data_IF_966711074164
#
_entry.id   IF_966711074164
#
_cell.length_a   1.000
_cell.length_b   1.000
_cell.length_c   1.000
_cell.angle_alpha   90.00
_cell.angle_beta   90.00
_cell.angle_gamma   90.00
#
_symmetry.space_group_name_H-M   'P 1'
#
loop_
_entity.id
_entity.type
_entity.pdbx_description
1 polymer ?
#
# COMPACT_ATOMS: atom_id res chain seq x y z
N UNK A 1 -23.93 -96.14 -57.55
CA UNK A 1 -25.84 -95.82 -56.99
C UNK A 1 -24.80 -94.65 -56.08
N UNK A 2 -24.96 -93.31 -56.32
CA UNK A 2 -24.14 -92.64 -55.46
C UNK A 2 -25.80 -91.49 -54.91
N UNK A 3 -26.07 -91.48 -53.57
CA UNK A 3 -27.18 -90.72 -53.61
C UNK A 3 -27.02 -89.07 -54.08
N UNK A 4 -28.10 -88.39 -54.41
CA UNK A 4 -28.37 -87.41 -54.33
C UNK A 4 -28.98 -86.69 -52.88
N UNK A 5 -27.49 -85.25 -52.64
CA UNK A 5 -27.93 -84.98 -51.45
C UNK A 5 -29.18 -83.88 -52.09
N UNK A 6 -30.02 -83.62 -51.31
CA UNK A 6 -30.86 -82.31 -51.66
C UNK A 6 -30.86 -81.31 -50.96
N UNK A 7 -30.11 -80.16 -51.00
CA UNK A 7 -29.92 -79.00 -49.92
C UNK A 7 -31.21 -78.47 -49.47
N UNK A 8 -31.20 -77.82 -48.50
CA UNK A 8 -32.41 -77.26 -47.82
C UNK A 8 -32.71 -75.72 -48.01
N UNK A 9 -33.62 -75.37 -48.40
CA UNK A 9 -34.07 -73.89 -48.75
C UNK A 9 -33.32 -73.08 -47.88
N UNK A 10 -32.83 -71.79 -48.50
CA UNK A 10 -31.87 -70.56 -47.77
C UNK A 10 -32.93 -70.14 -46.79
N UNK A 11 -32.62 -69.88 -45.09
CA UNK A 11 -33.26 -69.17 -44.49
C UNK A 11 -33.03 -67.69 -44.79
N UNK A 12 -33.76 -67.19 -44.85
CA UNK A 12 -33.94 -65.66 -44.55
C UNK A 12 -33.35 -65.11 -43.92
N UNK A 13 -32.12 -64.09 -44.12
CA UNK A 13 -31.51 -63.30 -43.45
C UNK A 13 -32.05 -62.33 -42.62
N UNK A 14 -32.63 -62.01 -41.38
CA UNK A 14 -33.08 -61.10 -40.52
C UNK A 14 -32.41 -59.63 -41.15
N UNK A 15 -33.34 -59.01 -41.11
CA UNK A 15 -32.77 -57.58 -41.15
C UNK A 15 -32.73 -56.83 -39.91
N UNK A 16 -31.18 -56.86 -39.70
CA UNK A 16 -30.54 -55.79 -38.52
C UNK A 16 -31.17 -54.59 -38.75
N UNK A 17 -32.22 -54.40 -38.11
CA UNK A 17 -32.72 -52.88 -37.75
C UNK A 17 -31.56 -52.30 -37.27
N UNK A 18 -30.77 -51.17 -37.93
CA UNK A 18 -29.91 -50.57 -37.38
C UNK A 18 -30.66 -50.02 -35.38
N UNK A 19 -30.13 -49.22 -34.45
CA UNK A 19 -29.85 -48.66 -33.39
C UNK A 19 -29.95 -47.63 -33.96
N UNK A 20 -31.23 -46.68 -33.84
CA UNK A 20 -31.66 -45.80 -34.00
C UNK A 20 -30.66 -44.40 -33.26
N UNK A 21 -29.70 -43.42 -33.65
CA UNK A 21 -28.68 -42.93 -33.16
C UNK A 21 -30.03 -41.70 -32.07
N UNK A 22 -29.34 -42.92 -30.70
CA UNK A 22 -29.81 -41.97 -29.50
C UNK A 22 -28.89 -40.91 -29.08
N UNK A 23 -30.07 -39.47 -29.08
CA UNK A 23 -28.80 -38.50 -29.37
C UNK A 23 -28.57 -38.86 -27.72
N UNK A 24 -26.81 -38.74 -27.42
CA UNK A 24 -26.51 -38.58 -26.40
C UNK A 24 -26.28 -37.43 -25.99
N UNK A 25 -26.99 -37.18 -24.45
CA UNK A 25 -27.44 -35.86 -24.50
C UNK A 25 -25.68 -35.35 -23.89
N UNK A 26 -25.30 -34.20 -24.49
CA UNK A 26 -24.50 -33.25 -24.45
C UNK A 26 -23.04 -33.52 -22.77
N UNK A 27 -22.37 -33.95 -22.80
CA UNK A 27 -21.82 -34.09 -21.43
C UNK A 27 -21.67 -32.43 -20.90
N UNK A 28 -21.84 -32.27 -19.55
CA UNK A 28 -21.56 -30.84 -19.07
C UNK A 28 -19.98 -30.80 -19.63
N UNK A 29 -20.16 -29.43 -19.69
CA UNK A 29 -17.83 -29.07 -19.68
C UNK A 29 -17.87 -28.71 -18.55
N UNK A 30 -17.36 -29.64 -17.64
CA UNK A 30 -16.34 -29.13 -16.21
C UNK A 30 -15.64 -28.41 -17.17
N UNK A 31 -15.58 -26.99 -15.90
CA UNK A 31 -14.21 -26.34 -16.44
C UNK A 31 -12.59 -27.25 -16.02
N UNK A 32 -11.88 -26.69 -16.33
CA UNK A 32 -10.34 -27.37 -16.33
C UNK A 32 -10.11 -27.12 -15.11
N UNK A 33 -9.29 -27.71 -14.14
CA UNK A 33 -8.55 -27.33 -12.65
C UNK A 33 -8.37 -25.78 -12.52
N UNK A 34 -7.65 -25.61 -13.77
CA UNK A 34 -6.63 -23.90 -14.10
C UNK A 34 -8.06 -22.95 -14.72
N UNK A 35 -8.97 -23.79 -14.76
CA UNK A 35 -10.28 -22.59 -15.23
C UNK A 35 -10.95 -22.25 -13.96
N UNK A 36 -11.26 -23.18 -13.04
CA UNK A 36 -11.82 -22.90 -11.87
C UNK A 36 -10.55 -21.52 -10.97
N UNK A 37 -9.68 -22.53 -10.60
CA UNK A 37 -8.80 -21.16 -10.02
C UNK A 37 -8.75 -19.79 -10.39
N UNK A 38 -9.18 -19.52 -11.80
CA UNK A 38 -8.84 -18.60 -12.38
C UNK A 38 -10.46 -17.48 -12.10
N UNK A 39 -11.39 -18.39 -12.38
CA UNK A 39 -12.61 -17.92 -11.65
C UNK A 39 -12.69 -17.54 -10.24
N UNK A 40 -12.14 -18.19 -9.24
CA UNK A 40 -11.89 -18.31 -8.25
C UNK A 40 -11.10 -16.79 -7.78
N UNK A 41 -10.26 -16.79 -8.58
CA UNK A 41 -9.17 -15.29 -8.09
C UNK A 41 -9.86 -14.12 -9.07
N UNK A 42 -10.53 -14.47 -9.79
CA UNK A 42 -11.24 -13.08 -10.29
C UNK A 42 -12.67 -12.64 -9.48
N UNK A 43 -12.93 -13.59 -8.75
CA UNK A 43 -14.49 -13.90 -7.58
C UNK A 43 -14.13 -12.75 -6.56
N UNK A 44 -12.54 -13.50 -6.09
CA UNK A 44 -12.10 -12.97 -4.55
C UNK A 44 -11.49 -11.41 -5.54
N UNK A 45 -11.24 -11.50 -6.35
CA UNK A 45 -10.73 -9.64 -6.70
C UNK A 45 -12.05 -8.76 -6.50
N UNK A 46 -12.95 -9.47 -7.44
CA UNK A 46 -13.69 -8.43 -7.30
C UNK A 46 -14.53 -7.88 -6.25
N UNK A 47 -14.55 -9.33 -4.80
CA UNK A 47 -15.02 -8.69 -3.61
C UNK A 47 -14.28 -8.03 -2.54
N UNK A 48 -13.08 -8.14 -2.95
CA UNK A 48 -12.11 -7.56 -2.26
C UNK A 48 -12.32 -6.06 -2.40
N UNK A 49 -11.97 -5.73 -4.04
CA UNK A 49 -12.01 -4.75 -5.06
C UNK A 49 -13.26 -3.61 -4.71
N UNK A 50 -14.83 -4.15 -4.51
CA UNK A 50 -15.55 -3.79 -4.45
C UNK A 50 -15.96 -3.32 -2.67
N UNK A 51 -15.53 -3.83 -1.69
CA UNK A 51 -15.22 -3.42 -0.45
C UNK A 51 -14.14 -2.28 -0.37
N UNK A 52 -13.45 -2.03 -1.22
CA UNK A 52 -12.32 -0.58 -1.23
C UNK A 52 -13.01 0.64 -1.76
N UNK A 53 -13.41 -0.04 -3.44
CA UNK A 53 -14.08 1.25 -3.79
C UNK A 53 -15.34 1.61 -3.27
N UNK A 54 -16.27 0.52 -2.46
CA UNK A 54 -17.18 1.33 -1.81
C UNK A 54 -16.52 2.08 -0.40
N UNK A 55 -15.49 1.78 0.46
CA UNK A 55 -14.73 2.57 1.46
C UNK A 55 -14.28 4.08 1.06
N UNK A 56 -13.74 3.95 -0.54
CA UNK A 56 -13.14 5.31 -0.78
C UNK A 56 -13.93 6.33 -1.00
N UNK A 57 -15.64 5.58 -1.53
CA UNK A 57 -16.45 6.50 -1.96
C UNK A 57 -17.47 7.10 -0.38
N UNK A 58 -17.22 6.54 0.50
CA UNK A 58 -17.66 7.04 1.58
C UNK A 58 -17.12 7.82 2.34
N UNK A 59 -15.79 8.57 2.51
CA UNK A 59 -15.40 9.28 3.08
C UNK A 59 -15.69 10.87 2.29
N UNK A 60 -15.55 10.78 1.21
CA UNK A 60 -16.22 12.57 0.70
C UNK A 60 -17.41 13.41 1.80
N UNK A 61 -18.01 13.07 2.77
CA UNK A 61 -19.38 13.91 3.52
C UNK A 61 -18.90 14.25 4.50
N UNK A 62 -17.79 14.30 4.57
CA UNK A 62 -17.22 14.58 6.40
C UNK A 62 -16.45 16.25 6.23
N UNK A 63 -16.70 17.19 5.58
CA UNK A 63 -15.95 18.69 5.68
C UNK A 63 -16.21 19.25 4.89
N UNK A 64 -17.81 19.49 4.96
CA UNK A 64 -18.94 21.40 5.02
C UNK A 64 -19.64 20.94 6.14
N UNK A 65 -18.81 21.85 6.61
CA UNK A 65 -19.26 22.85 7.87
C UNK A 65 -18.21 23.97 8.27
N UNK A 66 -18.10 24.92 7.01
CA UNK A 66 -17.31 26.08 7.17
C UNK A 66 -18.27 27.09 7.45
N UNK A 67 -18.95 27.34 8.86
CA UNK A 67 -19.63 29.00 9.28
C UNK A 67 -18.56 30.22 8.98
N UNK A 68 -18.88 30.67 8.18
CA UNK A 68 -18.02 31.77 8.05
C UNK A 68 -18.92 32.92 9.00
N UNK A 69 -18.34 33.26 9.76
CA UNK A 69 -18.99 34.55 10.75
C UNK A 69 -18.00 36.36 10.25
N UNK A 70 -17.81 36.13 9.11
CA UNK A 70 -17.38 37.89 8.92
C UNK A 70 -17.50 38.88 9.83
N UNK A 71 -16.80 39.00 10.81
CA UNK A 71 -16.57 40.57 11.31
C UNK A 71 -15.67 41.33 11.37
N UNK A 72 -15.72 42.27 10.22
CA UNK A 72 -15.01 43.46 9.76
C UNK A 72 -15.58 44.53 10.84
N UNK A 73 -14.35 44.95 11.50
CA UNK A 73 -14.69 46.45 12.61
C UNK A 73 -13.54 46.73 12.93
N UNK A 74 -12.90 47.61 12.15
CA UNK A 74 -11.62 48.39 12.73
C UNK A 74 -11.48 49.40 13.60
N UNK A 75 -9.77 49.16 13.75
CA UNK A 75 -9.34 50.51 14.34
C UNK A 75 -7.58 50.54 13.95
N UNK A 76 -6.88 51.17 13.50
CA UNK A 76 -6.32 52.59 12.95
C UNK A 76 -5.50 52.77 14.41
N UNK A 77 -4.06 52.65 13.66
CA UNK A 77 -2.89 53.27 14.12
C UNK A 77 -3.26 54.31 15.67
N UNK A 78 -2.58 54.17 16.42
CA UNK A 78 -1.52 55.33 17.06
C UNK A 78 -1.60 55.20 18.83
N UNK A 79 0.57 55.93 18.65
CA UNK A 79 1.10 55.94 19.63
C UNK A 79 0.93 55.62 21.01
N UNK A 80 1.30 55.13 22.45
CA UNK A 80 1.87 56.16 23.31
C UNK A 80 2.84 55.25 24.26
N UNK A 81 4.09 55.52 24.92
CA UNK A 81 5.28 55.03 25.22
C UNK A 81 4.70 55.12 26.60
N UNK A 82 5.64 53.73 27.51
CA UNK A 82 6.24 53.80 29.10
C UNK A 82 5.30 53.64 30.10
N UNK A 83 5.28 52.76 30.94
CA UNK A 83 5.36 52.91 31.97
C UNK A 83 6.23 51.62 32.76
N UNK A 84 7.38 51.72 33.77
CA UNK A 84 7.75 50.92 34.43
C UNK A 84 6.73 50.50 35.39
N UNK A 85 6.93 49.61 35.53
CA UNK A 85 6.72 48.54 37.21
C UNK A 85 7.53 47.45 37.31
N UNK A 86 8.50 47.11 38.53
CA UNK A 86 8.65 45.68 38.46
C UNK A 86 7.48 44.97 39.41
N UNK A 87 7.09 43.85 39.28
CA UNK A 87 6.74 42.87 40.57
C UNK A 87 7.52 41.84 40.52
N UNK A 88 8.30 41.33 41.42
CA UNK A 88 8.86 40.37 42.20
C UNK A 88 7.49 39.19 42.69
N UNK A 89 7.91 38.40 42.22
CA UNK A 89 7.86 36.77 43.21
C UNK A 89 6.50 37.00 44.19
N UNK A 90 5.69 35.95 43.19
CA UNK A 90 4.88 35.43 44.66
C UNK A 90 4.75 34.01 44.03
N UNK A 91 5.86 33.22 45.33
CA UNK A 91 5.78 31.60 45.31
C UNK A 91 4.85 31.13 44.84
N UNK A 92 4.18 30.59 43.66
CA UNK A 92 3.24 29.53 44.15
C UNK A 92 3.67 28.50 43.68
N UNK A 93 3.83 26.86 44.22
CA UNK A 93 4.31 25.97 43.83
C UNK A 93 3.27 24.80 43.64
N UNK A 94 2.47 25.09 42.53
CA UNK A 94 1.73 24.01 42.05
C UNK A 94 0.54 24.09 41.00
N UNK A 95 1.01 24.42 39.84
CA UNK A 95 0.40 24.08 37.91
C UNK A 95 1.40 23.34 37.29
N UNK A 96 1.95 22.63 37.48
CA UNK A 96 2.83 22.70 35.93
C UNK A 96 1.55 21.84 34.72
N UNK A 97 0.94 22.88 34.36
CA UNK A 97 0.73 22.79 33.10
C UNK A 97 1.75 23.23 32.12
N UNK A 98 2.36 22.08 31.19
CA UNK A 98 3.81 22.40 30.40
C UNK A 98 3.31 23.46 29.51
N UNK A 99 4.47 24.24 29.58
CA UNK A 99 4.35 25.51 29.60
C UNK A 99 4.71 25.32 27.46
N UNK A 100 3.69 26.43 27.22
CA UNK A 100 4.21 26.40 25.34
C UNK A 100 5.28 26.29 25.08
N UNK A 101 5.60 24.97 23.99
CA UNK A 101 6.90 24.89 23.45
C UNK A 101 6.97 26.25 22.31
N UNK A 102 7.64 27.35 22.44
CA UNK A 102 7.77 28.10 21.38
C UNK A 102 8.09 27.28 20.43
N UNK A 103 7.45 28.04 19.03
CA UNK A 103 7.66 27.11 17.45
C UNK A 103 8.86 26.68 17.37
N UNK A 104 8.88 25.14 17.75
CA UNK A 104 10.17 24.32 17.77
C UNK A 104 11.11 23.92 16.93
N UNK A 105 11.18 25.25 15.97
CA UNK A 105 11.99 24.97 14.51
C UNK A 105 11.30 23.83 13.71
N UNK A 106 10.46 23.63 14.02
CA UNK A 106 10.00 22.30 13.57
C UNK A 106 8.64 22.49 12.55
N UNK A 107 8.47 22.86 11.44
CA UNK A 107 7.49 23.09 10.71
C UNK A 107 6.37 22.77 10.13
N UNK A 108 6.70 21.43 10.14
CA UNK A 108 5.80 20.48 9.54
C UNK A 108 5.18 19.29 10.68
N UNK A 109 5.68 19.05 11.87
CA UNK A 109 6.01 18.75 12.72
C UNK A 109 6.37 16.69 12.24
N UNK A 110 7.04 16.49 11.51
CA UNK A 110 7.45 15.22 11.24
C UNK A 110 8.36 14.72 12.44
N UNK A 111 9.38 15.70 13.41
CA UNK A 111 10.16 15.72 13.86
C UNK A 111 11.67 15.83 13.60
N UNK A 112 11.74 16.07 13.08
CA UNK A 112 12.74 17.10 12.45
C UNK A 112 13.03 18.36 12.73
N UNK A 113 13.95 19.05 13.33
CA UNK A 113 13.75 20.56 12.92
C UNK A 113 13.87 20.84 11.91
N UNK A 114 13.51 22.41 10.92
CA UNK A 114 13.80 22.69 10.07
C UNK A 114 15.11 23.27 9.88
N UNK A 115 15.86 23.34 10.68
CA UNK A 115 17.94 23.22 10.98
C UNK A 115 18.17 22.08 10.42
N UNK A 116 17.87 20.92 11.12
CA UNK A 116 17.90 19.71 10.62
C UNK A 116 17.34 19.51 9.02
N UNK A 117 16.30 19.90 8.86
CA UNK A 117 15.97 19.56 7.24
C UNK A 117 16.88 20.33 6.02
N UNK A 118 16.95 21.46 6.53
CA UNK A 118 17.89 22.17 5.42
C UNK A 118 19.53 21.72 5.39
N UNK A 119 20.04 20.98 6.59
CA UNK A 119 21.16 19.97 6.21
C UNK A 119 21.10 18.87 5.62
N UNK A 120 19.93 18.24 5.78
CA UNK A 120 19.84 17.07 5.09
C UNK A 120 19.22 17.58 3.69
N UNK A 121 18.58 18.92 3.01
CA UNK A 121 18.13 19.09 1.88
C UNK A 121 16.45 19.21 1.43
N UNK A 122 15.87 18.71 2.59
CA UNK A 122 14.73 18.51 3.06
C UNK A 122 13.87 20.32 2.87
N UNK A 123 12.59 19.80 2.76
CA UNK A 123 11.35 20.85 2.51
C UNK A 123 10.69 20.88 4.10
N UNK A 124 11.29 22.01 5.07
CA UNK A 124 10.85 22.24 6.39
C UNK A 124 8.91 22.42 6.40
N UNK A 125 8.24 22.81 5.18
CA UNK A 125 6.85 22.42 5.28
C UNK A 125 6.72 20.95 5.05
N UNK A 126 7.27 19.81 4.63
CA UNK A 126 6.74 18.79 4.07
C UNK A 126 7.16 17.69 5.11
N UNK A 127 6.48 16.85 5.16
CA UNK A 127 6.78 15.93 6.41
C UNK A 127 7.71 14.38 5.03
N UNK A 128 7.01 14.30 4.38
CA UNK A 128 7.90 13.75 2.98
C UNK A 128 8.43 14.32 1.63
N UNK A 129 10.00 14.47 1.55
CA UNK A 129 9.95 15.80 0.30
C UNK A 129 10.05 14.85 -0.23
N UNK A 130 10.16 13.97 -0.74
CA UNK A 130 10.21 13.27 -2.07
C UNK A 130 9.21 12.20 -2.63
N UNK A 131 8.49 12.25 -1.75
CA UNK A 131 6.82 11.96 -1.88
C UNK A 131 6.62 10.60 -1.94
N UNK A 132 7.65 9.46 -1.28
CA UNK A 132 7.25 7.84 -1.27
C UNK A 132 6.81 7.42 -0.11
N UNK A 133 5.81 8.38 0.79
CA UNK A 133 5.30 7.86 1.49
C UNK A 133 6.25 7.55 3.31
N UNK A 134 7.52 7.84 2.60
CA UNK A 134 8.34 7.78 4.14
C UNK A 134 8.65 9.08 4.91
N UNK A 135 8.64 9.31 5.90
CA UNK A 135 8.60 10.51 6.28
C UNK A 135 10.27 10.91 6.60
N UNK A 136 10.58 12.30 6.31
CA UNK A 136 11.56 12.51 6.09
C UNK A 136 12.57 12.14 7.63
N UNK A 137 11.93 12.60 9.18
CA UNK A 137 12.44 11.98 10.11
C UNK A 137 12.96 10.09 10.07
N UNK A 138 11.65 9.81 9.39
CA UNK A 138 12.00 8.14 9.51
C UNK A 138 13.64 8.05 8.68
N UNK A 139 13.49 7.97 7.64
CA UNK A 139 14.59 8.13 6.52
C UNK A 139 16.30 8.20 7.33
N UNK A 140 15.86 9.81 7.25
CA UNK A 140 17.26 9.86 8.59
C UNK A 140 17.89 9.11 9.79
N UNK A 141 16.26 9.17 10.31
CA UNK A 141 17.11 8.34 11.44
C UNK A 141 16.48 6.81 11.79
N UNK A 142 15.95 6.48 11.39
CA UNK A 142 15.27 4.60 11.57
C UNK A 142 16.19 3.85 10.32
N UNK A 143 15.74 4.04 8.76
CA UNK A 143 16.02 3.72 7.91
C UNK A 143 17.43 3.75 7.39
N UNK A 144 17.84 4.95 7.45
CA UNK A 144 19.32 6.00 6.88
C UNK A 144 19.29 5.57 5.59
N UNK A 145 18.29 5.85 4.56
CA UNK A 145 17.72 6.81 3.34
C UNK A 145 18.31 7.68 3.38
N UNK A 146 17.97 8.22 1.56
CA UNK A 146 18.15 9.50 1.21
C UNK A 146 16.81 10.43 1.05
N UNK A 147 16.39 11.02 1.97
CA UNK A 147 15.25 11.62 2.25
C UNK A 147 14.80 12.20 0.83
N UNK A 148 15.43 13.08 -0.18
CA UNK A 148 15.72 13.61 -1.23
C UNK A 148 14.93 12.67 -2.46
N UNK A 149 15.47 11.25 -2.12
CA UNK A 149 15.14 10.21 -3.25
C UNK A 149 13.83 9.20 -3.01
N UNK A 150 13.24 9.01 -3.88
CA UNK A 150 12.48 7.72 -3.23
C UNK A 150 12.65 6.68 -3.31
N UNK A 151 14.22 5.93 -4.35
CA UNK A 151 14.66 4.91 -4.00
C UNK A 151 16.25 5.02 -3.85
N UNK A 152 16.34 4.95 -2.81
CA UNK A 152 18.05 5.23 -2.29
C UNK A 152 19.13 4.64 -2.69
N UNK A 153 18.61 3.07 -3.31
CA UNK A 153 19.60 2.26 -3.58
C UNK A 153 19.81 2.04 -5.37
N UNK A 154 18.55 2.58 -5.95
CA UNK A 154 18.33 2.86 -6.97
C UNK A 154 17.91 1.52 -7.67
N UNK A 155 17.72 0.30 -7.34
CA UNK A 155 17.24 -0.69 -7.85
C UNK A 155 16.16 -1.07 -8.48
N UNK A 156 14.62 0.11 -8.29
CA UNK A 156 13.22 0.44 -9.02
C UNK A 156 12.74 0.26 -7.67
N UNK A 157 12.51 -0.21 -6.80
CA UNK A 157 11.29 0.09 -5.73
C UNK A 157 11.51 1.11 -4.91
N UNK A 158 10.84 1.97 -4.55
CA UNK A 158 10.79 3.35 -3.57
C UNK A 158 11.01 2.61 -1.94
N UNK A 159 11.75 3.10 -1.19
CA UNK A 159 12.18 3.28 -0.26
C UNK A 159 11.09 2.95 0.92
N UNK A 160 9.73 3.53 0.81
CA UNK A 160 8.56 3.45 1.19
C UNK A 160 7.77 2.25 1.57
N UNK A 161 8.16 2.05 -0.21
CA UNK A 161 7.39 0.65 -0.52
C UNK A 161 8.22 -0.58 0.02
N UNK A 162 9.31 -0.68 -0.03
CA UNK A 162 10.05 -1.55 0.98
C UNK A 162 10.28 -1.91 1.79
N UNK A 163 10.21 -0.75 2.81
CA UNK A 163 9.72 -0.93 4.19
C UNK A 163 8.05 -1.14 4.49
N UNK A 164 7.20 -1.03 3.55
CA UNK A 164 5.87 -1.22 4.18
C UNK A 164 5.73 -2.97 3.38
N UNK A 165 6.36 -3.22 2.34
CA UNK A 165 6.88 -5.43 2.23
C UNK A 165 7.58 -5.81 2.92
N UNK A 166 8.42 -5.51 4.24
CA UNK A 166 9.08 -5.69 4.66
C UNK A 166 10.83 -5.68 3.92
N UNK A 167 11.21 -5.06 3.09
CA UNK A 167 12.35 -5.32 2.47
C UNK A 167 13.24 -4.16 3.31
N UNK A 168 14.83 -4.48 2.82
CA UNK A 168 15.81 -3.26 2.99
C UNK A 168 15.28 -2.07 2.22
N UNK A 169 15.34 -0.93 2.51
CA UNK A 169 15.40 0.40 1.08
C UNK A 169 16.93 0.66 1.29
N UNK A 170 17.59 0.20 1.83
CA UNK A 170 19.09 0.80 1.78
C UNK A 170 20.12 -0.75 0.80
N UNK A 171 19.58 -1.71 0.13
CA UNK A 171 20.19 -2.59 -0.67
C UNK A 171 19.33 -3.55 -1.42
N UNK A 172 19.53 -3.48 -2.38
CA UNK A 172 18.98 -4.12 -3.82
C UNK A 172 17.55 -5.37 -3.37
N UNK A 173 16.90 -4.45 -3.05
CA UNK A 173 15.09 -5.50 -3.22
C UNK A 173 15.05 -6.76 -3.91
N UNK A 174 16.14 -7.47 -4.60
CA UNK A 174 16.40 -8.57 -4.88
C UNK A 174 16.43 -9.54 -3.87
N UNK A 175 14.86 -9.93 -3.56
CA UNK A 175 14.58 -11.19 -2.89
C UNK A 175 15.43 -12.74 -3.31
N UNK A 176 16.09 -12.63 -4.60
CA UNK A 176 16.74 -13.86 -4.88
C UNK A 176 18.09 -13.69 -4.46
N UNK A 177 18.69 -12.62 -4.05
CA UNK A 177 20.14 -12.73 -3.65
C UNK A 177 20.72 -12.85 -2.47
N UNK A 178 19.88 -13.65 -1.76
CA UNK A 178 20.25 -14.41 -0.90
C UNK A 178 21.76 -14.53 -0.37
N UNK A 179 22.12 -14.54 -1.80
CA UNK A 179 24.14 -14.97 -1.80
C UNK A 179 24.42 -13.84 -1.54
N UNK A 180 24.17 -12.87 -1.68
CA UNK A 180 24.78 -11.14 -1.34
C UNK A 180 24.68 -10.72 -0.17
N UNK A 181 23.86 -11.21 0.76
CA UNK A 181 23.35 -11.02 2.33
C UNK A 181 24.26 -12.24 2.88
N UNK A 182 24.75 -12.93 2.57
CA UNK A 182 25.98 -14.23 3.55
C UNK A 182 27.44 -13.33 2.87
N UNK A 183 27.54 -12.81 1.95
CA UNK A 183 28.78 -12.09 1.80
C UNK A 183 29.48 -10.50 2.48
N UNK A 184 28.15 -10.43 2.51
CA UNK A 184 28.52 -9.14 3.70
C UNK A 184 28.72 -9.33 5.31
N UNK A 185 27.67 -10.25 5.75
CA UNK A 185 28.43 -11.01 6.83
C UNK A 185 29.52 -11.40 7.22
N UNK A 186 29.69 -12.12 6.34
CA UNK A 186 31.49 -13.20 6.45
C UNK A 186 32.52 -12.08 6.42
N UNK A 187 31.89 -10.70 6.18
CA UNK A 187 33.15 -9.65 6.15
C UNK A 187 33.36 -8.38 7.14
N UNK A 188 32.25 -8.65 7.46
CA UNK A 188 32.04 -7.66 8.78
C UNK A 188 32.71 -8.87 10.36
N UNK A 189 32.58 -10.28 10.20
CA UNK A 189 32.45 -10.65 11.35
C UNK A 189 34.63 -11.13 11.47
N UNK A 190 35.22 -11.03 10.42
CA UNK A 190 36.29 -11.39 10.06
C UNK A 190 37.23 -10.39 10.93
N UNK A 191 36.69 -9.59 11.31
CA UNK A 191 37.87 -8.58 12.27
C UNK A 191 38.09 -8.84 13.78
#
# INVERSE_FOLDING_TARGET
>A
MNPSQVQPPAARRASSVAPTPEMEPASPLTPSRRALLLIAVVVVLAVLGGGVYWWYTQRSDAASGATSSNVSGGNTSSAVATTDTPVTTVSDPAVEAPTLIENDGDADNDGLSDEEETKQGTDPNNQDTDGDKLNDWEEVTVYQTDPQKKDTDGDGFSDGEEVLSQHNPNGSGDLRDFAAALEQFDSQNSQ
#
